data_IF_441609657120
#
_entry.id   IF_441609657120
#
_cell.length_a   1.000
_cell.length_b   1.000
_cell.length_c   1.000
_cell.angle_alpha   90.00
_cell.angle_beta   90.00
_cell.angle_gamma   90.00
#
_symmetry.space_group_name_H-M   'P 1'
#
loop_
_entity.id
_entity.type
_entity.pdbx_description
1 polymer ?
#
# COMPACT_ATOMS: atom_id res chain seq x y z
N UNK A 1 15.64 -11.20 28.04
CA UNK A 1 15.94 -11.86 27.04
C UNK A 1 15.52 -11.57 25.82
N UNK A 2 13.98 -12.54 25.78
CA UNK A 2 13.06 -12.26 25.16
C UNK A 2 12.40 -10.88 24.16
N UNK A 3 12.60 -10.22 24.92
CA UNK A 3 12.23 -8.63 24.10
C UNK A 3 13.26 -8.37 23.47
N UNK A 4 14.35 -8.71 24.54
CA UNK A 4 16.13 -7.71 23.51
C UNK A 4 15.61 -8.41 22.25
N UNK A 5 15.84 -9.66 22.35
CA UNK A 5 16.09 -10.73 21.04
C UNK A 5 15.18 -10.38 20.09
N UNK A 6 13.52 -10.45 20.20
CA UNK A 6 12.94 -9.81 19.19
C UNK A 6 12.95 -8.44 19.16
N UNK A 7 13.36 -7.23 19.50
CA UNK A 7 14.01 -6.38 19.44
C UNK A 7 15.24 -6.04 18.33
N UNK A 8 16.06 -6.84 18.80
CA UNK A 8 17.21 -6.78 18.07
C UNK A 8 16.85 -7.39 16.42
N UNK A 9 16.29 -8.18 16.37
CA UNK A 9 15.29 -8.79 15.35
C UNK A 9 14.78 -7.71 14.17
N UNK A 10 13.78 -7.34 14.70
CA UNK A 10 12.78 -6.32 14.67
C UNK A 10 13.65 -4.97 13.67
N UNK A 11 15.03 -5.25 14.79
CA UNK A 11 15.67 -3.84 13.80
C UNK A 11 16.68 -4.05 12.62
N UNK A 12 16.32 -4.98 11.98
CA UNK A 12 17.15 -6.14 10.80
C UNK A 12 17.97 -6.79 10.97
N UNK A 13 18.37 -7.21 12.15
CA UNK A 13 19.53 -8.48 12.60
C UNK A 13 19.30 -9.91 12.12
N UNK A 14 19.85 -10.52 11.55
CA UNK A 14 19.44 -11.87 11.53
C UNK A 14 19.67 -12.69 12.67
N UNK A 15 18.89 -13.83 12.89
CA UNK A 15 19.25 -14.73 13.62
C UNK A 15 20.54 -14.92 14.42
N UNK A 16 21.49 -15.40 13.51
CA UNK A 16 23.23 -15.55 13.73
C UNK A 16 23.40 -13.94 14.47
N UNK A 17 23.25 -12.86 14.07
CA UNK A 17 23.63 -11.81 14.55
C UNK A 17 23.38 -11.35 15.73
N UNK A 18 22.27 -11.65 15.96
CA UNK A 18 21.01 -11.70 17.22
C UNK A 18 21.87 -12.61 18.51
N UNK A 19 22.46 -13.51 17.79
CA UNK A 19 22.86 -14.89 19.00
C UNK A 19 24.57 -13.92 19.06
N UNK A 20 25.26 -13.34 18.02
CA UNK A 20 26.47 -13.00 18.38
C UNK A 20 26.52 -11.57 19.38
N UNK A 21 25.34 -10.76 19.24
CA UNK A 21 25.24 -9.87 20.25
C UNK A 21 25.38 -10.12 21.56
N UNK A 22 24.02 -11.55 21.64
CA UNK A 22 23.76 -12.12 23.05
C UNK A 22 24.90 -12.68 23.42
N UNK A 23 25.88 -13.27 22.63
CA UNK A 23 27.48 -13.52 23.09
C UNK A 23 28.25 -12.52 24.03
N UNK A 24 28.42 -11.34 23.20
CA UNK A 24 28.80 -10.33 23.34
C UNK A 24 28.10 -9.58 24.65
N UNK A 25 27.50 -9.83 24.69
CA UNK A 25 26.49 -9.07 25.87
C UNK A 25 26.51 -9.64 27.18
N UNK A 26 26.25 -10.89 27.03
CA UNK A 26 25.66 -11.84 28.10
C UNK A 26 26.73 -12.74 28.91
N UNK A 27 28.45 -12.88 27.57
CA UNK A 27 29.80 -13.97 27.95
C UNK A 27 28.96 -15.42 27.65
N UNK A 28 28.00 -15.24 27.27
CA UNK A 28 27.48 -17.29 26.61
C UNK A 28 26.57 -17.13 25.12
N UNK A 29 27.31 -18.17 24.96
CA UNK A 29 26.88 -18.40 23.45
C UNK A 29 25.45 -19.14 23.43
N UNK A 30 24.84 -18.09 22.60
CA UNK A 30 23.42 -19.04 21.90
C UNK A 30 23.07 -19.69 20.92
N UNK A 31 22.60 -20.57 20.97
CA UNK A 31 22.25 -21.78 19.80
C UNK A 31 21.41 -21.00 18.94
N UNK A 32 21.64 -21.43 17.54
CA UNK A 32 20.07 -20.69 16.85
C UNK A 32 18.44 -21.44 17.20
N UNK A 33 18.85 -22.82 17.93
CA UNK A 33 17.60 -22.87 18.53
C UNK A 33 17.03 -22.23 19.59
N UNK A 34 17.75 -21.69 20.51
CA UNK A 34 17.59 -20.93 21.56
C UNK A 34 17.43 -19.48 20.72
N UNK A 35 17.83 -18.53 20.26
CA UNK A 35 17.02 -17.52 19.65
C UNK A 35 16.08 -17.42 18.34
N UNK A 36 16.18 -18.77 18.09
CA UNK A 36 14.49 -18.94 17.08
C UNK A 36 13.23 -19.34 18.37
N UNK A 37 13.57 -19.68 19.18
CA UNK A 37 12.79 -19.74 20.50
C UNK A 37 12.20 -18.40 20.95
N UNK A 38 12.91 -17.58 21.12
CA UNK A 38 12.66 -16.17 21.97
C UNK A 38 12.88 -15.41 20.45
N UNK A 39 12.64 -15.82 19.36
CA UNK A 39 11.62 -14.73 18.25
C UNK A 39 10.31 -15.44 17.96
N UNK A 40 10.30 -16.74 18.63
CA UNK A 40 8.76 -17.29 18.11
C UNK A 40 7.54 -16.81 19.01
N UNK A 41 7.80 -16.37 19.79
CA UNK A 41 7.11 -15.36 20.54
C UNK A 41 6.77 -14.57 19.86
N UNK A 42 7.56 -13.60 19.44
CA UNK A 42 6.71 -12.88 18.59
C UNK A 42 6.22 -13.25 17.72
N UNK A 43 6.31 -14.24 16.88
CA UNK A 43 4.94 -14.80 15.77
C UNK A 43 3.70 -14.70 16.34
N UNK A 44 3.64 -15.04 17.58
CA UNK A 44 2.37 -14.98 18.41
C UNK A 44 1.49 -14.02 18.39
N UNK A 45 2.20 -13.46 18.94
CA UNK A 45 1.95 -11.81 18.65
C UNK A 45 1.28 -10.61 17.89
N UNK A 46 2.23 -11.20 16.63
CA UNK A 46 1.81 -10.98 15.51
C UNK A 46 0.55 -11.05 14.82
N UNK A 47 0.54 -12.75 14.74
CA UNK A 47 -0.45 -13.52 14.43
C UNK A 47 -1.79 -13.09 15.35
N UNK A 48 -1.71 -12.54 16.35
CA UNK A 48 -2.83 -11.86 17.24
C UNK A 48 -3.72 -10.75 16.62
N UNK A 49 -2.62 -9.92 16.30
CA UNK A 49 -2.55 -8.58 15.78
C UNK A 49 -3.03 -8.37 14.67
N UNK A 50 -2.48 -9.47 13.83
CA UNK A 50 -3.19 -9.29 12.17
C UNK A 50 -4.33 -10.65 12.45
N UNK A 51 -4.99 -11.10 13.39
CA UNK A 51 -5.90 -11.60 13.31
C UNK A 51 -7.31 -10.94 14.39
N UNK A 52 -6.88 -9.78 14.72
CA UNK A 52 -7.36 -8.98 15.67
C UNK A 52 -9.23 -8.32 14.83
N UNK A 53 -9.83 -7.93 15.78
CA UNK A 53 -11.32 -7.27 15.36
C UNK A 53 -11.24 -6.40 14.57
N UNK A 54 -11.36 -5.73 13.85
CA UNK A 54 -11.60 -4.38 12.79
C UNK A 54 -12.41 -3.75 13.28
N UNK A 55 -12.14 -1.98 13.07
CA UNK A 55 -13.94 -1.53 12.61
C UNK A 55 -14.41 -2.17 11.77
N UNK A 56 -15.79 -1.24 11.54
CA UNK A 56 -17.27 -1.89 10.80
C UNK A 56 -17.16 -0.90 9.46
N UNK A 57 -16.31 0.23 9.46
CA UNK A 57 -16.22 0.99 8.47
C UNK A 57 -14.72 1.77 8.53
N UNK A 58 -14.39 1.94 7.53
CA UNK A 58 -13.50 2.47 6.87
C UNK A 58 -13.73 3.97 6.07
N UNK A 59 -13.90 5.26 6.36
CA UNK A 59 -13.61 5.97 5.20
C UNK A 59 -12.83 6.05 4.42
N UNK A 60 -11.52 5.83 4.24
CA UNK A 60 -10.73 5.74 3.38
C UNK A 60 -9.96 4.38 3.33
N UNK A 61 -9.50 3.50 2.32
CA UNK A 61 -8.61 2.25 2.42
C UNK A 61 -7.81 2.18 1.60
N UNK A 62 -5.64 2.29 1.78
CA UNK A 62 -5.00 2.55 1.15
C UNK A 62 -4.78 0.88 0.82
N UNK A 63 -4.46 0.39 -0.50
CA UNK A 63 -3.60 -0.52 -0.80
C UNK A 63 -2.13 -0.67 -1.96
N UNK A 64 -1.24 -0.67 -1.43
CA UNK A 64 -0.26 -1.01 -2.53
C UNK A 64 1.05 -1.74 -1.71
N UNK A 65 2.09 -2.28 -2.86
CA UNK A 65 2.68 -3.48 -2.77
C UNK A 65 3.85 -2.85 -2.62
N UNK A 66 4.62 -4.05 -1.67
CA UNK A 66 6.10 -3.79 -1.55
C UNK A 66 6.72 -4.90 -2.05
N UNK A 67 7.63 -4.54 -3.04
CA UNK A 67 8.89 -6.07 -3.37
C UNK A 67 9.29 -6.45 -2.28
N UNK A 68 9.69 -7.48 -2.22
CA UNK A 68 10.60 -8.06 -1.29
C UNK A 68 11.22 -9.62 -1.65
N UNK A 69 12.38 -9.96 -1.49
CA UNK A 69 13.03 -11.30 -1.64
C UNK A 69 13.12 -12.39 -0.92
N UNK A 70 12.29 -13.53 -1.41
CA UNK A 70 12.29 -14.51 -0.72
C UNK A 70 12.92 -15.58 -1.04
N UNK A 71 13.41 -16.52 -0.23
CA UNK A 71 14.47 -17.48 -0.55
C UNK A 71 12.70 -18.55 -0.85
N UNK A 72 13.10 -19.54 -2.19
CA UNK A 72 12.22 -20.88 -2.38
C UNK A 72 13.33 -21.96 -2.47
N UNK A 73 12.54 -23.16 -2.41
CA UNK A 73 13.35 -24.14 -2.34
C UNK A 73 14.72 -24.26 -3.42
N UNK A 74 14.52 -23.79 -4.73
CA UNK A 74 15.66 -23.72 -5.98
C UNK A 74 16.21 -21.89 -6.21
N UNK A 75 15.24 -21.19 -5.51
CA UNK A 75 15.72 -19.64 -6.08
C UNK A 75 14.94 -18.77 -4.76
N UNK A 76 15.96 -17.49 -5.38
CA UNK A 76 15.51 -16.54 -4.55
C UNK A 76 14.26 -15.46 -5.76
N UNK A 77 13.19 -15.29 -5.13
CA UNK A 77 11.82 -15.03 -5.90
C UNK A 77 11.57 -13.58 -5.30
N UNK A 78 11.42 -12.43 -6.13
CA UNK A 78 11.25 -11.41 -5.51
C UNK A 78 9.47 -11.16 -5.75
N UNK A 79 9.20 -11.25 -4.44
CA UNK A 79 7.86 -11.09 -4.29
C UNK A 79 6.67 -10.10 -3.87
N UNK A 80 5.79 -9.95 -3.96
CA UNK A 80 4.52 -8.65 -3.82
C UNK A 80 3.95 -9.04 -2.49
N UNK A 81 4.33 -8.16 -1.51
CA UNK A 81 3.81 -7.86 -0.05
C UNK A 81 2.59 -6.93 0.17
N UNK A 82 1.36 -7.30 -0.16
CA UNK A 82 0.58 -6.01 -0.22
C UNK A 82 -0.21 -5.57 0.99
N UNK A 83 0.07 -4.79 1.34
CA UNK A 83 -0.25 -3.41 2.81
C UNK A 83 -1.49 -2.93 2.69
N UNK A 84 -2.26 -3.16 3.41
CA UNK A 84 -3.69 -2.41 3.42
C UNK A 84 -3.65 -1.61 4.57
N UNK A 85 -3.90 -0.58 4.34
CA UNK A 85 -4.20 0.60 5.98
C UNK A 85 -5.52 1.49 5.85
N UNK A 86 -5.88 1.46 6.80
CA UNK A 86 -7.23 2.46 6.98
C UNK A 86 -7.24 3.76 7.57
N UNK A 87 -7.75 4.08 6.95
CA UNK A 87 -8.09 5.53 7.84
C UNK A 87 -9.52 5.37 8.58
N UNK A 88 -9.50 5.88 10.17
CA UNK A 88 -10.45 5.38 10.58
C UNK A 88 -11.53 7.01 10.87
N UNK A 89 -12.65 6.97 11.45
CA UNK A 89 -13.15 8.14 11.45
C UNK A 89 -13.09 8.72 12.29
N UNK A 90 -12.60 8.72 12.78
CA UNK A 90 -11.45 10.52 14.21
C UNK A 90 -10.32 10.53 13.58
N UNK A 91 -10.26 9.86 12.11
CA UNK A 91 -9.01 10.17 10.87
C UNK A 91 -7.56 9.40 11.37
N UNK A 92 -7.74 8.41 12.64
CA UNK A 92 -6.21 8.12 12.93
C UNK A 92 -6.19 6.75 11.72
N UNK A 93 -4.91 6.26 11.66
CA UNK A 93 -4.59 4.94 10.53
C UNK A 93 -4.10 4.25 11.27
N UNK A 94 -4.63 2.66 10.86
CA UNK A 94 -3.96 1.44 11.07
C UNK A 94 -3.78 0.55 9.90
N UNK A 95 -2.91 0.08 10.19
CA UNK A 95 -2.43 -1.38 8.89
C UNK A 95 -4.01 -2.67 9.25
N UNK A 96 -4.52 -2.97 8.53
CA UNK A 96 -5.62 -3.84 8.36
C UNK A 96 -4.94 -5.20 8.32
N UNK A 97 -4.07 -4.96 7.37
CA UNK A 97 -3.18 -6.57 7.21
C UNK A 97 -1.95 -6.70 6.18
N UNK A 98 -1.41 -7.27 5.92
CA UNK A 98 -0.32 -7.45 5.19
C UNK A 98 -0.56 -8.83 4.55
N UNK A 99 -0.40 -9.07 3.09
CA UNK A 99 -0.89 -10.41 2.23
C UNK A 99 0.27 -10.72 1.46
N UNK A 100 1.01 -12.15 1.71
CA UNK A 100 1.81 -12.13 1.06
C UNK A 100 0.88 -12.54 -0.93
N UNK A 101 1.34 -11.88 -2.31
CA UNK A 101 0.26 -12.70 -3.29
C UNK A 101 1.71 -12.57 -4.58
N UNK A 102 2.03 -13.92 -4.50
CA UNK A 102 3.24 -13.71 -5.58
C UNK A 102 2.62 -13.61 -7.06
N UNK A 103 1.28 -13.37 -7.10
CA UNK A 103 0.56 -13.11 -8.58
C UNK A 103 -0.46 -12.72 -8.05
N UNK A 104 -0.62 -11.39 -9.20
CA UNK A 104 -1.67 -10.49 -9.39
C UNK A 104 -3.44 -11.19 -9.82
N UNK A 105 -3.76 -11.97 -9.09
CA UNK A 105 -4.85 -12.76 -9.59
C UNK A 105 -6.29 -11.51 -9.19
N UNK A 106 -7.55 -12.11 -9.80
CA UNK A 106 -9.09 -12.11 -9.36
C UNK A 106 -9.17 -12.35 -7.55
N UNK A 107 -8.43 -14.03 -7.82
CA UNK A 107 -8.56 -14.85 -6.46
C UNK A 107 -8.01 -14.49 -5.50
N UNK A 108 -6.94 -14.01 -5.61
CA UNK A 108 -6.02 -12.97 -4.52
C UNK A 108 -6.84 -12.23 -4.00
N UNK A 109 -7.29 -10.92 -4.74
CA UNK A 109 -7.67 -9.86 -4.18
C UNK A 109 -9.27 -10.11 -3.36
N UNK A 110 -10.02 -11.22 -4.12
CA UNK A 110 -11.40 -11.63 -3.19
C UNK A 110 -10.76 -11.94 -2.06
N UNK A 111 -9.84 -12.85 -1.68
CA UNK A 111 -9.33 -13.61 -0.56
C UNK A 111 -9.18 -12.53 0.22
N UNK A 112 -8.05 -11.33 -0.15
CA UNK A 112 -7.80 -10.30 0.95
C UNK A 112 -8.98 -9.47 1.49
N UNK A 113 -10.08 -9.29 0.34
CA UNK A 113 -11.13 -8.39 0.46
C UNK A 113 -11.89 -9.00 1.78
N UNK A 114 -12.16 -10.67 1.13
CA UNK A 114 -12.78 -11.57 2.77
C UNK A 114 -12.12 -11.66 3.90
N UNK A 115 -10.59 -11.51 3.74
CA UNK A 115 -10.28 -11.34 4.96
C UNK A 115 -10.07 -10.14 6.12
N UNK A 116 -10.74 -9.65 5.46
CA UNK A 116 -10.94 -7.95 5.99
C UNK A 116 -12.39 -7.95 6.70
N UNK A 117 -13.31 -8.63 5.08
CA UNK A 117 -14.68 -8.56 6.25
C UNK A 117 -14.71 -9.76 7.24
N UNK A 118 -14.25 -10.94 7.05
CA UNK A 118 -14.32 -11.63 8.39
C UNK A 118 -14.09 -11.04 9.24
N UNK A 119 -13.27 -10.44 9.65
CA UNK A 119 -12.72 -9.57 10.91
C UNK A 119 -13.74 -7.82 11.27
N UNK A 120 -14.55 -8.03 10.38
CA UNK A 120 -15.59 -6.93 10.90
C UNK A 120 -15.65 -5.57 9.96
N UNK A 121 -15.39 -5.64 9.01
CA UNK A 121 -15.03 -4.62 7.80
C UNK A 121 -16.43 -4.64 7.22
N UNK A 122 -17.53 -3.93 7.10
CA UNK A 122 -18.50 -4.01 6.60
C UNK A 122 -18.71 -3.20 5.20
N UNK A 123 -18.03 -2.01 5.13
CA UNK A 123 -17.80 -0.86 4.37
C UNK A 123 -16.77 -0.35 4.38
N UNK A 124 -16.50 0.25 3.18
CA UNK A 124 -14.99 1.29 3.14
C UNK A 124 -15.79 2.64 1.85
N UNK A 125 -15.36 3.50 2.28
CA UNK A 125 -16.11 4.83 2.04
C UNK A 125 -14.91 5.19 0.45
N UNK A 126 -14.13 4.79 0.57
CA UNK A 126 -13.26 4.82 -0.64
C UNK A 126 -11.98 3.75 -0.56
N UNK A 127 -11.44 3.23 -1.66
CA UNK A 127 -10.35 1.96 -1.95
C UNK A 127 -9.45 2.76 -2.64
N UNK A 128 -8.52 3.32 -2.12
CA UNK A 128 -7.03 3.86 -3.26
C UNK A 128 -6.21 2.46 -3.21
N UNK A 129 -5.73 2.59 -4.52
CA UNK A 129 -4.90 1.59 -4.94
C UNK A 129 -3.84 1.32 -6.01
N UNK A 130 -2.79 0.98 -6.26
CA UNK A 130 -2.01 1.23 -7.66
C UNK A 130 -3.04 0.73 -9.02
N UNK A 131 -2.54 1.13 -9.83
CA UNK A 131 -2.60 0.70 -11.08
C UNK A 131 -3.28 -0.95 -11.48
N UNK A 132 -3.57 -1.77 -10.54
CA UNK A 132 -3.65 -2.92 -10.19
C UNK A 132 -4.61 -3.48 -11.15
N UNK A 133 -4.88 -4.32 -12.09
CA UNK A 133 -5.76 -4.89 -12.75
C UNK A 133 -6.80 -5.84 -11.87
N UNK A 134 -8.31 -6.25 -12.36
CA UNK A 134 -8.94 -6.82 -11.61
C UNK A 134 -9.31 -6.75 -9.99
N UNK A 135 -8.64 -5.80 -9.67
CA UNK A 135 -9.30 -5.22 -8.21
C UNK A 135 -10.48 -4.81 -8.35
N UNK A 136 -11.13 -4.39 -9.28
CA UNK A 136 -12.95 -3.79 -9.10
C UNK A 136 -13.54 -4.61 -9.18
N UNK A 137 -12.99 -5.71 -9.81
CA UNK A 137 -14.57 -6.94 -9.91
C UNK A 137 -14.04 -7.65 -8.23
N UNK A 138 -13.31 -7.71 -7.78
CA UNK A 138 -13.05 -8.11 -6.71
C UNK A 138 -13.41 -7.56 -5.23
N UNK A 139 -13.37 -6.00 -5.38
CA UNK A 139 -13.59 -5.31 -4.38
C UNK A 139 -15.50 -5.03 -4.39
N UNK A 140 -15.75 -4.72 -5.57
CA UNK A 140 -17.71 -4.78 -5.97
C UNK A 140 -18.28 -5.93 -5.04
N UNK A 141 -17.45 -7.18 -5.34
CA UNK A 141 -17.61 -9.17 -5.16
C UNK A 141 -18.07 -8.68 -4.13
N UNK A 142 -17.56 -8.09 -2.89
CA UNK A 142 -16.99 -8.06 -1.37
C UNK A 142 -17.55 -6.95 -0.40
N UNK A 143 -17.32 -5.68 -1.38
CA UNK A 143 -17.87 -4.60 -0.64
C UNK A 143 -18.54 -3.93 -2.23
N UNK A 144 -19.27 -3.95 -2.12
CA UNK A 144 -20.85 -3.50 -3.04
C UNK A 144 -20.40 -1.88 -2.59
N UNK A 145 -20.62 -1.12 -3.92
CA UNK A 145 -20.84 -0.06 -4.08
C UNK A 145 -19.43 1.32 -3.26
N UNK A 146 -18.91 0.23 -2.96
CA UNK A 146 -17.11 1.28 -2.94
C UNK A 146 -16.45 1.61 -4.17
N UNK A 147 -16.26 3.63 -4.34
CA UNK A 147 -15.48 3.48 -5.23
C UNK A 147 -13.67 3.29 -5.20
N UNK A 148 -13.51 3.54 -6.02
CA UNK A 148 -12.09 3.25 -6.73
C UNK A 148 -11.24 4.50 -6.86
N UNK A 149 -10.37 5.02 -6.23
CA UNK A 149 -9.01 5.35 -6.99
C UNK A 149 -8.27 4.38 -7.35
N UNK A 150 -7.55 4.89 -8.72
CA UNK A 150 -6.00 4.13 -8.82
C UNK A 150 -4.94 5.76 -8.58
N UNK A 151 -4.00 5.21 -8.38
CA UNK A 151 -2.57 6.15 -7.76
C UNK A 151 -2.37 6.84 -8.96
N UNK A 152 -2.40 8.04 -8.91
CA UNK A 152 -2.40 9.47 -9.96
C UNK A 152 -0.72 9.16 -9.65
N UNK A 153 0.24 9.07 -9.05
CA UNK A 153 1.47 9.45 -9.18
C UNK A 153 2.21 8.29 -9.29
N UNK A 154 2.00 6.81 -9.09
CA UNK A 154 2.39 5.78 -10.22
C UNK A 154 1.61 5.75 -11.02
N UNK A 155 0.89 6.72 -12.05
CA UNK A 155 0.68 6.45 -13.41
C UNK A 155 1.20 7.03 -14.00
N UNK A 156 1.92 8.65 -13.24
CA UNK A 156 2.79 9.41 -13.78
C UNK A 156 4.45 9.23 -13.95
N UNK A 157 4.88 8.31 -12.68
CA UNK A 157 5.81 7.77 -13.09
C UNK A 157 5.96 6.42 -13.64
N UNK A 158 5.16 6.12 -13.92
CA UNK A 158 5.02 4.82 -15.14
C UNK A 158 5.16 5.54 -16.71
N UNK A 159 4.35 6.38 -16.71
CA UNK A 159 4.37 7.28 -18.19
C UNK A 159 5.79 7.86 -18.59
N UNK A 160 6.22 8.62 -17.74
CA UNK A 160 7.32 9.16 -17.78
C UNK A 160 9.14 8.20 -17.76
N UNK A 161 8.58 7.01 -17.17
CA UNK A 161 9.72 5.75 -17.66
C UNK A 161 9.67 5.80 -19.31
N UNK A 162 8.49 5.89 -20.06
CA UNK A 162 7.90 4.84 -20.72
C UNK A 162 8.64 5.77 -22.03
N UNK A 163 8.63 7.37 -22.08
CA UNK A 163 9.13 8.47 -22.58
C UNK A 163 10.97 9.01 -22.90
N UNK A 164 11.37 9.53 -24.28
CA UNK A 164 12.86 9.89 -24.06
C UNK A 164 12.46 10.74 -22.95
N UNK A 165 14.14 11.09 -22.73
CA UNK A 165 14.57 11.85 -21.69
C UNK A 165 14.16 13.37 -22.26
N UNK A 166 14.35 13.89 -23.17
CA UNK A 166 13.85 14.99 -23.59
C UNK A 166 12.43 15.09 -23.82
N UNK A 167 11.72 14.88 -23.85
CA UNK A 167 10.21 15.13 -23.62
C UNK A 167 9.73 14.63 -21.97
N UNK A 168 10.15 14.19 -21.04
CA UNK A 168 9.99 13.78 -19.89
C UNK A 168 9.63 15.16 -18.89
N UNK A 169 9.88 16.67 -19.49
CA UNK A 169 9.41 17.85 -19.01
C UNK A 169 8.26 18.56 -19.23
N UNK A 170 8.05 18.35 -20.80
CA UNK A 170 6.77 18.53 -21.57
C UNK A 170 6.08 17.20 -21.12
N UNK A 171 5.63 16.52 -21.10
CA UNK A 171 4.81 15.38 -20.69
C UNK A 171 4.54 15.30 -18.97
N UNK A 172 5.87 16.16 -18.55
CA UNK A 172 5.41 15.98 -17.04
C UNK A 172 3.91 17.44 -16.63
N UNK A 173 4.18 18.42 -16.98
CA UNK A 173 3.46 19.38 -17.27
C UNK A 173 1.98 19.28 -17.63
N UNK A 174 2.31 18.70 -19.27
CA UNK A 174 0.61 17.80 -19.45
C UNK A 174 0.41 17.30 -18.54
N UNK A 175 0.78 16.38 -18.03
CA UNK A 175 0.24 15.17 -17.02
C UNK A 175 0.13 16.08 -15.85
N UNK A 176 0.55 17.38 -15.11
CA UNK A 176 -0.05 18.19 -13.97
C UNK A 176 -1.60 18.53 -14.22
N UNK A 177 -1.47 19.12 -15.76
CA UNK A 177 -3.08 19.78 -16.57
C UNK A 177 -4.09 19.11 -16.41
N UNK A 178 -3.35 17.68 -16.46
CA UNK A 178 -4.58 16.41 -16.62
C UNK A 178 -5.09 16.46 -15.24
N UNK A 179 -4.12 16.35 -14.08
CA UNK A 179 -4.49 15.62 -13.12
C UNK A 179 -3.97 17.06 -11.99
N UNK A 180 -5.32 17.74 -11.89
CA UNK A 180 -5.60 18.88 -11.06
C UNK A 180 -6.20 18.32 -9.52
N UNK A 181 -6.15 19.27 -9.04
CA UNK A 181 -6.02 19.36 -7.27
C UNK A 181 -6.73 20.52 -7.08
N UNK A 182 -7.76 20.76 -6.08
CA UNK A 182 -7.67 22.05 -5.35
C UNK A 182 -8.58 22.88 -5.91
N UNK A 183 -9.13 22.64 -7.29
CA UNK A 183 -10.02 23.05 -8.25
C UNK A 183 -11.65 22.83 -8.19
N UNK A 184 -12.61 23.27 -7.55
CA UNK A 184 -14.07 22.86 -6.93
C UNK A 184 -14.57 22.61 -8.28
N UNK A 185 -14.66 23.61 -9.59
CA UNK A 185 -15.16 23.65 -10.96
C UNK A 185 -14.07 22.37 -11.77
N UNK A 186 -13.26 22.02 -11.24
CA UNK A 186 -12.61 20.32 -12.20
C UNK A 186 -13.67 19.33 -11.76
N UNK A 187 -14.23 18.68 -12.71
CA UNK A 187 -15.15 17.73 -12.98
C UNK A 187 -14.29 16.46 -13.76
N UNK A 188 -14.85 14.99 -12.91
CA UNK A 188 -14.27 13.73 -13.35
C UNK A 188 -14.16 13.45 -14.98
N UNK A 189 -15.53 13.96 -15.59
CA UNK A 189 -15.73 14.19 -16.83
C UNK A 189 -14.54 15.13 -17.64
N UNK A 190 -14.32 16.19 -17.04
CA UNK A 190 -13.57 16.93 -17.23
C UNK A 190 -11.78 16.69 -17.56
N UNK A 191 -11.91 15.81 -16.62
CA UNK A 191 -10.22 15.20 -16.23
C UNK A 191 -10.13 14.20 -17.31
N UNK A 192 -11.29 13.56 -17.59
CA UNK A 192 -11.22 12.32 -18.48
C UNK A 192 -11.26 13.08 -19.95
N UNK A 193 -11.90 13.80 -20.37
CA UNK A 193 -11.60 14.67 -21.51
C UNK A 193 -10.13 14.83 -22.05
N UNK A 194 -9.36 15.67 -21.10
CA UNK A 194 -8.28 16.43 -21.05
C UNK A 194 -7.02 14.90 -21.06
N UNK A 195 -7.75 14.04 -20.51
CA UNK A 195 -6.84 12.95 -20.72
C UNK A 195 -6.62 12.14 -21.73
N UNK A 196 -8.17 12.46 -22.52
CA UNK A 196 -8.47 11.33 -23.57
C UNK A 196 -7.51 12.70 -25.26
N UNK A 197 -7.03 13.71 -24.51
CA UNK A 197 -6.79 15.03 -25.04
C UNK A 197 -5.33 14.80 -25.12
N UNK A 198 -4.53 14.48 -24.07
CA UNK A 198 -3.25 14.20 -23.66
C UNK A 198 -2.62 12.85 -24.62
N UNK A 199 -3.73 11.77 -24.30
CA UNK A 199 -3.29 10.26 -25.04
C UNK A 199 -3.15 10.68 -26.37
N UNK A 200 -3.85 11.55 -26.70
CA UNK A 200 -3.67 11.74 -28.25
C UNK A 200 -2.63 12.97 -28.95
N UNK A 201 -2.56 13.40 -28.19
CA UNK A 201 -1.25 14.97 -28.52
C UNK A 201 0.18 13.61 -28.30
N UNK A 202 0.28 13.02 -27.35
CA UNK A 202 1.44 12.10 -27.45
C UNK A 202 1.46 10.58 -27.83
N UNK A 203 0.16 10.47 -28.06
CA UNK A 203 0.34 9.54 -28.99
C UNK A 203 0.54 9.20 -30.44
N UNK A 204 1.06 10.06 -30.83
CA UNK A 204 1.28 10.30 -32.35
C UNK A 204 3.17 10.32 -32.05
N UNK A 205 3.75 10.14 -31.15
CA UNK A 205 5.18 10.03 -31.02
C UNK A 205 5.23 8.56 -30.43
N UNK A 206 4.10 8.34 -29.15
CA UNK A 206 4.04 7.06 -28.53
C UNK A 206 2.83 6.10 -28.92
N UNK A 207 3.02 5.24 -29.48
CA UNK A 207 1.72 4.37 -29.91
C UNK A 207 0.95 3.80 -28.64
N UNK A 208 1.83 3.41 -27.81
CA UNK A 208 1.08 2.44 -26.70
C UNK A 208 0.82 3.89 -25.77
N UNK A 209 0.51 5.01 -25.63
CA UNK A 209 -0.03 6.06 -25.40
C UNK A 209 -1.41 5.96 -25.56
N UNK A 210 -1.35 6.25 -26.96
CA UNK A 210 -2.36 6.74 -27.91
C UNK A 210 -3.67 5.15 -27.77
N UNK A 211 -3.58 4.33 -27.04
CA UNK A 211 -4.38 3.16 -26.78
C UNK A 211 -4.74 3.41 -25.31
N UNK A 212 -4.27 4.37 -24.25
CA UNK A 212 -4.79 3.93 -23.22
C UNK A 212 -5.76 5.35 -23.23
N UNK A 213 -5.87 6.47 -23.86
CA UNK A 213 -6.83 7.65 -24.09
C UNK A 213 -8.80 7.00 -24.10
N UNK A 214 -8.69 5.86 -24.78
CA UNK A 214 -10.24 4.80 -24.90
C UNK A 214 -10.47 3.44 -24.26
N UNK A 215 -9.40 3.60 -23.11
CA UNK A 215 -9.30 2.38 -22.29
C UNK A 215 -10.16 2.49 -20.76
N UNK A 216 -11.46 2.63 -20.81
CA UNK A 216 -12.37 2.69 -19.72
C UNK A 216 -11.59 2.59 -18.25
N UNK A 217 -10.33 1.90 -18.33
CA UNK A 217 -10.01 1.20 -16.84
C UNK A 217 -9.24 2.47 -15.89
N UNK A 218 -9.02 4.14 -16.91
CA UNK A 218 -8.07 4.77 -16.60
C UNK A 218 -9.34 5.69 -16.08
N UNK A 219 -10.91 5.55 -16.59
CA UNK A 219 -11.58 6.50 -15.74
C UNK A 219 -11.09 6.50 -13.81
N UNK A 220 -10.92 5.59 -13.37
CA UNK A 220 -10.77 5.24 -12.09
C UNK A 220 -9.66 6.09 -11.53
N UNK A 221 -8.64 6.72 -12.13
CA UNK A 221 -7.83 7.91 -11.98
C UNK A 221 -8.61 9.10 -11.55
N UNK A 222 -9.79 9.52 -11.36
CA UNK A 222 -10.17 11.00 -12.19
C UNK A 222 -11.72 10.50 -10.85
N UNK A 223 -11.57 9.78 -10.02
CA UNK A 223 -12.59 9.18 -8.94
C UNK A 223 -12.57 10.00 -7.85
N UNK A 224 -11.34 10.58 -7.47
CA UNK A 224 -10.73 11.61 -6.60
C UNK A 224 -11.19 12.72 -6.53
N UNK A 225 -11.94 13.48 -7.80
CA UNK A 225 -12.75 14.68 -7.94
C UNK A 225 -13.77 14.93 -8.10
N UNK A 226 -14.85 13.67 -7.29
CA UNK A 226 -15.90 13.23 -6.42
C UNK A 226 -16.02 14.29 -5.21
N UNK A 227 -14.49 14.18 -4.90
CA UNK A 227 -14.34 14.50 -3.65
C UNK A 227 -13.84 16.27 -3.19
N UNK A 228 -14.43 16.77 -1.70
CA UNK A 228 -13.61 18.27 -1.65
C UNK A 228 -12.48 18.44 -1.79
N UNK A 229 -12.14 19.36 -2.42
CA UNK A 229 -10.98 19.84 -2.80
C UNK A 229 -9.14 19.54 -2.10
N UNK A 230 -9.42 19.87 -1.17
CA UNK A 230 -8.73 19.69 0.44
C UNK A 230 -8.44 18.29 0.48
N UNK A 231 -8.77 17.40 0.34
CA UNK A 231 -8.83 16.06 0.36
C UNK A 231 -8.13 15.13 -1.18
N UNK A 232 -8.39 15.93 -2.17
CA UNK A 232 -7.95 15.39 -3.14
C UNK A 232 -6.67 15.01 -3.61
N UNK A 233 -5.98 15.89 -3.32
CA UNK A 233 -3.99 15.59 -2.81
C UNK A 233 -3.53 14.37 -1.89
N UNK A 234 -4.61 14.30 -1.41
CA UNK A 234 -4.37 13.24 -0.60
C UNK A 234 -4.73 11.91 -0.50
N UNK A 235 -5.72 12.11 -1.35
CA UNK A 235 -6.52 10.47 -1.91
C UNK A 235 -6.75 10.21 -3.55
N UNK A 236 -5.65 11.03 -4.34
CA UNK A 236 -5.50 10.84 -5.63
C UNK A 236 -4.16 9.76 -5.79
N UNK A 237 -3.65 9.51 -4.49
CA UNK A 237 -2.05 8.22 -4.20
C UNK A 237 -1.70 7.91 -3.34
N UNK A 238 -1.28 6.68 -3.60
CA UNK A 238 -0.70 5.58 -2.05
C UNK A 238 0.40 6.34 -1.79
N UNK A 239 0.81 7.85 -1.36
CA UNK A 239 1.56 8.57 -0.92
C UNK A 239 2.02 8.34 1.32
N UNK A 240 0.93 7.89 1.59
CA UNK A 240 0.59 7.79 2.82
C UNK A 240 1.34 6.61 3.30
N UNK A 241 1.05 5.35 2.27
CA UNK A 241 1.60 4.26 2.91
C UNK A 241 2.92 3.91 2.49
N UNK A 242 3.51 5.17 1.16
CA UNK A 242 4.94 5.03 0.80
C UNK A 242 6.00 4.94 1.87
N UNK A 243 5.23 6.13 3.09
CA UNK A 243 5.66 6.44 4.27
C UNK A 243 5.83 5.43 5.26
N UNK A 244 5.20 4.01 5.05
CA UNK A 244 5.18 3.04 5.87
C UNK A 244 6.16 2.16 4.88
N UNK A 245 6.10 1.85 3.49
CA UNK A 245 7.00 1.20 3.00
C UNK A 245 8.06 1.40 3.17
N UNK A 246 8.37 2.94 3.40
CA UNK A 246 9.98 3.29 3.48
C UNK A 246 10.77 2.29 4.92
N UNK A 247 9.97 2.47 5.73
CA UNK A 247 10.38 1.38 7.02
C UNK A 247 10.07 0.12 7.21
N UNK A 248 9.76 -0.31 6.18
CA UNK A 248 9.36 -1.72 5.97
C UNK A 248 11.03 -2.27 5.03
N UNK A 249 11.27 -1.46 4.23
CA UNK A 249 12.22 -1.20 3.28
C UNK A 249 13.45 -1.31 4.55
N UNK A 250 13.76 -0.14 4.95
CA UNK A 250 14.57 0.01 5.87
C UNK A 250 15.18 -1.87 6.69
N UNK A 251 14.16 -2.00 7.44
CA UNK A 251 14.17 -3.35 8.32
C UNK A 251 14.39 -4.60 7.57
N UNK A 252 14.15 -4.56 5.70
CA UNK A 252 13.73 -5.79 5.23
C UNK A 252 15.50 -5.80 4.02
N UNK A 253 15.89 -4.80 3.43
CA UNK A 253 17.20 -4.46 3.05
C UNK A 253 18.27 -5.13 3.65
N UNK A 254 18.63 -4.74 4.84
CA UNK A 254 19.48 -5.33 5.90
C UNK A 254 19.87 -7.16 5.83
N UNK A 255 18.81 -7.83 5.25
CA UNK A 255 18.90 -8.98 5.25
C UNK A 255 19.17 -9.48 3.73
N UNK A 256 19.27 -8.87 2.60
CA UNK A 256 19.16 -9.17 1.28
C UNK A 256 18.05 -9.96 0.80
N UNK A 257 18.15 -11.19 1.20
CA UNK A 257 16.69 -12.06 0.70
C UNK A 257 15.88 -12.61 1.78
N UNK A 258 15.04 -12.53 1.97
CA UNK A 258 14.13 -12.88 3.46
C UNK A 258 14.02 -15.05 3.40
N UNK A 259 14.36 -15.30 4.37
CA UNK A 259 14.02 -17.02 4.47
C UNK A 259 13.30 -17.36 4.34
N UNK A 260 11.62 -16.77 4.71
CA UNK A 260 10.37 -17.13 4.57
C UNK A 260 9.62 -15.88 4.19
N UNK A 261 8.26 -16.20 3.42
CA UNK A 261 7.33 -15.12 3.04
C UNK A 261 6.94 -14.85 4.86
N UNK A 262 6.45 -15.65 5.62
CA UNK A 262 6.45 -15.62 6.87
C UNK A 262 7.14 -14.08 8.05
N UNK A 263 8.49 -14.81 7.79
CA UNK A 263 9.24 -13.99 8.56
C UNK A 263 9.35 -12.54 7.99
N UNK A 264 8.56 -12.20 6.14
CA UNK A 264 8.76 -10.94 5.35
C UNK A 264 7.43 -10.28 6.62
N UNK A 265 6.32 -11.04 6.46
CA UNK A 265 4.95 -10.37 7.21
C UNK A 265 5.17 -10.16 8.93
N UNK A 266 6.27 -10.90 9.61
CA UNK A 266 6.24 -10.53 10.97
C UNK A 266 7.24 -9.77 11.48
N UNK A 267 8.33 -9.22 10.07
CA UNK A 267 9.14 -7.79 10.32
C UNK A 267 8.05 -6.52 9.91
N UNK A 268 7.06 -6.82 8.79
CA UNK A 268 6.38 -5.74 8.51
C UNK A 268 5.69 -5.79 9.18
N UNK A 269 4.51 -6.39 9.93
CA UNK A 269 3.45 -6.52 11.15
C UNK A 269 4.30 -6.07 12.24
N UNK A 270 5.27 -6.15 12.64
CA UNK A 270 5.79 -5.96 14.25
C UNK A 270 6.40 -4.06 13.47
N UNK A 271 7.04 -3.96 12.82
CA UNK A 271 7.25 -2.55 12.21
C UNK A 271 6.11 -1.89 12.12
N UNK A 272 4.62 -2.25 11.76
CA UNK A 272 3.83 -1.61 12.05
C UNK A 272 2.77 -1.35 12.87
N UNK A 273 3.36 -2.15 14.08
CA UNK A 273 2.65 -2.14 15.57
C UNK A 273 3.79 -1.15 16.74
N UNK A 274 5.05 -1.45 16.17
CA UNK A 274 5.56 -0.13 17.09
C UNK A 274 5.59 1.68 15.89
N UNK A 275 4.95 1.56 15.09
CA UNK A 275 4.64 2.77 15.13
C UNK A 275 3.77 3.68 15.49
N UNK A 276 4.25 4.70 16.58
CA UNK A 276 3.29 5.18 16.92
C UNK A 276 2.86 6.62 15.73
N UNK A 277 3.57 7.15 14.38
CA UNK A 277 3.49 7.63 13.32
C UNK A 277 2.21 7.88 12.90
N UNK A 278 1.15 6.54 12.97
CA UNK A 278 0.09 6.14 12.47
C UNK A 278 -0.92 6.82 13.17
N UNK A 279 -1.15 7.20 14.40
CA UNK A 279 -2.01 8.56 14.57
C UNK A 279 -1.99 10.04 14.91
N UNK A 280 -1.43 10.11 13.32
CA UNK A 280 -1.37 11.37 13.09
C UNK A 280 -2.71 11.85 12.47
N UNK A 281 -3.46 12.78 13.12
CA UNK A 281 -4.83 13.06 12.14
C UNK A 281 -4.79 13.29 10.98
N UNK A 282 -5.50 13.32 9.86
CA UNK A 282 -5.94 14.40 8.71
C UNK A 282 -5.66 15.74 9.19
N UNK A 283 -5.14 16.42 8.53
CA UNK A 283 -5.05 17.74 8.88
C UNK A 283 -6.76 18.52 7.99
N UNK A 284 -6.93 19.30 9.18
CA UNK A 284 -8.24 20.23 8.62
C UNK A 284 -9.54 19.73 8.17
N UNK A 285 -9.51 18.64 8.20
CA UNK A 285 -11.00 17.58 7.49
C UNK A 285 -11.99 17.66 8.65
N UNK A 286 -13.31 18.64 8.30
CA UNK A 286 -14.29 18.35 9.43
C UNK A 286 -14.67 17.19 8.75
N UNK A 287 -15.61 16.25 9.46
CA UNK A 287 -16.21 14.59 9.58
C UNK A 287 -17.19 14.51 8.47
N UNK A 288 -17.96 16.29 8.18
CA UNK A 288 -19.03 15.51 7.40
C UNK A 288 -19.50 16.09 6.22
N UNK A 289 -18.02 16.53 5.81
CA UNK A 289 -18.27 17.37 4.12
C UNK A 289 -17.24 16.64 3.44
N UNK A 290 -16.44 15.47 3.72
CA UNK A 290 -14.95 15.28 2.98
C UNK A 290 -15.35 13.95 2.27
N UNK A 291 -15.69 12.82 2.83
CA UNK A 291 -15.85 11.83 2.82
C UNK A 291 -17.29 10.93 2.44
N UNK A 292 -18.27 11.30 3.06
CA UNK A 292 -19.31 10.89 2.70
C UNK A 292 -19.98 12.18 2.03
N UNK A 293 -20.68 11.89 0.82
CA UNK A 293 -22.14 12.41 0.14
C UNK A 293 -23.37 12.35 0.81
N UNK A 294 -23.48 13.57 1.51
CA UNK A 294 -24.92 13.34 1.65
C UNK A 294 -25.57 12.59 1.03
N UNK A 295 -26.57 11.42 2.00
CA UNK A 295 -27.29 10.28 1.29
C UNK A 295 -28.47 11.64 0.69
#
# INVERSE_FOLDING_TARGET
CELLASSLYCKGLTQSQVGEVFGEVYGKQYSKASISRMIEYLRGDVQQWLSRSLEAYYPIVFVDAIHVKVHRKRSVENEAFYVVMGVKEDKSREVLGIFNRPSESATGWREMFTALEHRGVKGIGLLVADGIRYLEDSLTEVFPGTPLQKCVTHLKRNMLARVRHGDKGAMAEDLRDVFRTGDPHYTPEQGWDAWQAFCSKWGEDYRVIKRLGNDPFYRYYFTYLNYHPRVQSMIYTTNWIERLQRDFRRVLRMRGAMPTEESVIVLMAKTAMDKKAYFRALPGIERDKVLFPDD
#
